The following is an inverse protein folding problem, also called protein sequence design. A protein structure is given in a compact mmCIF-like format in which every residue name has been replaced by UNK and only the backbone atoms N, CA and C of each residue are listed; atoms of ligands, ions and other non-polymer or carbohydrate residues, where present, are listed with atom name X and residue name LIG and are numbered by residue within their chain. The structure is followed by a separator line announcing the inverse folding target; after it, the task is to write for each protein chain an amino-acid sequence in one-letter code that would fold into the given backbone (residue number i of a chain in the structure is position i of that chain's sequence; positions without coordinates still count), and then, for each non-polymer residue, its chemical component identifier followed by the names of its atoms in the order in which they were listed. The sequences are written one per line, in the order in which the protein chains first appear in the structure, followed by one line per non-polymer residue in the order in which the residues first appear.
data_IF_731200486691
#
_entry.id   IF_731200486691
#
_cell.length_a   1.000
_cell.length_b   1.000
_cell.length_c   1.000
_cell.angle_alpha   90.00
_cell.angle_beta   90.00
_cell.angle_gamma   90.00
#
_symmetry.space_group_name_H-M   'P 1'
#
loop_
_entity.id
_entity.type
_entity.pdbx_description
1 polymer ?
#
# COMPACT_ATOMS: atom_id res chain seq x y z
N UNK A 1 -10.29 -6.96 -14.33
CA UNK A 1 -10.15 -8.37 -14.19
C UNK A 1 -11.69 -7.67 -13.15
N UNK A 2 -12.74 -8.20 -13.27
CA UNK A 2 -14.08 -8.09 -12.74
C UNK A 2 -13.93 -9.41 -11.40
N UNK A 3 -13.32 -8.71 -9.96
CA UNK A 3 -13.34 -9.40 -8.80
C UNK A 3 -14.36 -10.45 -8.60
N UNK A 4 -14.31 -11.57 -9.08
CA UNK A 4 -15.12 -12.74 -8.68
C UNK A 4 -15.39 -12.57 -7.16
N UNK A 5 -16.39 -12.25 -6.72
CA UNK A 5 -16.48 -12.62 -5.31
C UNK A 5 -15.87 -14.09 -5.05
N UNK A 6 -14.61 -14.13 -3.79
CA UNK A 6 -14.39 -15.00 -3.31
C UNK A 6 -15.42 -16.05 -2.96
N UNK A 7 -15.66 -17.10 -3.09
CA UNK A 7 -16.10 -18.41 -3.06
C UNK A 7 -16.73 -18.15 -1.27
N UNK A 8 -17.68 -18.24 -1.12
CA UNK A 8 -18.19 -17.88 0.11
C UNK A 8 -17.87 -19.01 1.29
N UNK A 9 -17.14 -19.66 1.22
CA UNK A 9 -16.57 -20.81 1.57
C UNK A 9 -15.06 -20.36 2.49
N UNK A 10 -14.38 -19.71 2.01
CA UNK A 10 -13.55 -18.74 2.58
C UNK A 10 -13.18 -18.01 3.57
N UNK A 11 -14.15 -18.84 4.93
CA UNK A 11 -13.38 -17.68 5.89
C UNK A 11 -12.31 -17.80 6.61
N UNK A 12 -11.70 -16.73 6.24
CA UNK A 12 -10.61 -16.24 6.74
C UNK A 12 -10.22 -15.79 8.13
N UNK A 13 -9.78 -17.02 9.02
CA UNK A 13 -9.52 -16.53 10.44
C UNK A 13 -10.54 -17.31 11.55
N UNK A 14 -10.89 -18.27 11.75
CA UNK A 14 -11.29 -18.80 12.64
C UNK A 14 -10.65 -20.38 13.12
N UNK A 15 -9.92 -20.72 12.26
CA UNK A 15 -8.81 -21.98 12.56
C UNK A 15 -7.46 -21.64 13.20
N UNK A 16 -6.80 -21.79 14.07
CA UNK A 16 -6.17 -21.52 14.86
C UNK A 16 -4.88 -22.00 13.77
N UNK A 17 -5.14 -23.48 12.82
CA UNK A 17 -4.11 -23.93 12.17
C UNK A 17 -3.34 -23.21 11.35
N UNK A 18 -4.01 -22.02 10.86
CA UNK A 18 -3.36 -21.01 9.54
C UNK A 18 -2.63 -20.25 9.84
N UNK A 19 -3.18 -19.88 11.14
CA UNK A 19 -2.50 -18.90 11.64
C UNK A 19 -1.49 -18.71 12.24
N UNK A 20 -1.26 -20.62 12.86
CA UNK A 20 0.39 -21.37 13.37
C UNK A 20 1.53 -21.35 11.84
N UNK A 21 1.24 -21.16 10.73
CA UNK A 21 1.73 -21.14 9.48
C UNK A 21 2.36 -20.12 9.18
N UNK A 22 2.15 -19.41 10.04
CA UNK A 22 2.89 -18.01 9.93
C UNK A 22 2.31 -16.73 8.96
N UNK A 23 1.04 -17.00 8.21
CA UNK A 23 0.76 -16.26 7.17
C UNK A 23 0.44 -14.86 7.82
N UNK A 24 0.13 -15.12 9.03
CA UNK A 24 -0.37 -13.84 9.92
C UNK A 24 1.39 -12.40 10.42
N UNK A 25 1.99 -13.73 9.67
CA UNK A 25 3.09 -12.37 10.64
C UNK A 25 3.82 -11.75 9.07
N UNK A 26 3.35 -11.65 8.26
CA UNK A 26 3.70 -11.16 6.83
C UNK A 26 2.23 -9.73 6.56
N UNK A 27 1.06 -9.85 7.59
CA UNK A 27 0.68 -8.62 7.68
C UNK A 27 0.97 -7.37 8.01
N UNK A 28 0.46 -6.28 8.03
CA UNK A 28 1.41 -5.16 8.38
C UNK A 28 0.14 -5.50 10.04
N UNK A 29 0.55 -4.75 11.14
CA UNK A 29 0.06 -5.11 12.66
C UNK A 29 0.23 -3.19 13.17
N UNK A 30 0.47 -2.47 13.03
CA UNK A 30 0.87 -1.32 13.03
C UNK A 30 -0.08 -0.42 14.02
N UNK A 31 -1.58 -0.70 13.33
CA UNK A 31 -2.61 -0.67 14.27
C UNK A 31 -3.27 -2.02 14.46
N UNK A 32 -2.46 -2.21 15.29
CA UNK A 32 -3.36 -3.89 15.83
C UNK A 32 -3.29 -4.86 15.07
N UNK A 33 -3.70 -5.87 14.96
CA UNK A 33 -3.89 -6.95 13.81
C UNK A 33 -5.04 -6.47 12.74
N UNK A 34 -4.23 -7.58 11.90
CA UNK A 34 -5.47 -7.27 10.31
C UNK A 34 -6.43 -8.42 10.63
N UNK A 35 -7.59 -7.43 10.23
CA UNK A 35 -8.69 -8.60 10.07
C UNK A 35 -9.20 -8.25 8.12
N UNK A 36 -8.56 -9.41 7.91
CA UNK A 36 -8.74 -9.66 6.63
C UNK A 36 -10.31 -9.45 6.03
N UNK A 37 -11.27 -10.10 7.33
CA UNK A 37 -12.39 -10.17 6.59
C UNK A 37 -13.19 -8.94 6.56
N UNK A 38 -12.60 -7.86 7.34
CA UNK A 38 -13.60 -6.32 7.51
C UNK A 38 -12.56 -5.85 6.04
N UNK A 39 -11.50 -6.28 4.85
CA UNK A 39 -11.32 -5.04 3.73
C UNK A 39 -12.04 -4.90 3.29
N UNK A 40 -12.34 -3.46 3.06
CA UNK A 40 -13.50 -3.08 2.21
C UNK A 40 -12.89 -3.52 1.21
N UNK A 41 -14.13 -3.30 -0.02
CA UNK A 41 -14.48 -3.92 -1.40
C UNK A 41 -13.96 -2.87 -2.24
N UNK A 42 -13.68 -1.34 -2.00
CA UNK A 42 -13.38 0.25 -2.62
C UNK A 42 -12.68 1.00 -1.54
N UNK A 43 -12.72 2.12 -1.75
CA UNK A 43 -12.26 3.36 -1.21
C UNK A 43 -13.34 3.51 0.16
N UNK A 44 -13.09 4.01 1.27
CA UNK A 44 -14.09 4.55 2.35
C UNK A 44 -13.52 6.23 2.56
N UNK A 45 -14.12 6.97 2.80
CA UNK A 45 -14.09 8.18 3.11
C UNK A 45 -14.94 8.90 4.42
N UNK A 46 -14.25 9.92 4.45
CA UNK A 46 -14.73 10.97 6.04
C UNK A 46 -15.88 11.96 5.07
N UNK A 47 -16.59 11.75 6.02
CA UNK A 47 -17.39 13.19 5.73
C UNK A 47 -16.79 14.48 5.36
N UNK A 48 -17.24 15.22 4.27
CA UNK A 48 -17.28 16.24 3.37
C UNK A 48 -15.91 15.79 2.53
N UNK A 49 -15.85 14.44 1.91
CA UNK A 49 -15.23 13.92 1.14
C UNK A 49 -16.00 13.59 0.43
N UNK A 50 -15.01 14.33 -1.34
CA UNK A 50 -16.69 14.17 -2.40
C UNK A 50 -15.57 13.18 -3.41
N UNK A 51 -15.56 11.94 -3.09
CA UNK A 51 -14.93 11.03 -4.45
C UNK A 51 -15.69 10.92 -5.74
N UNK A 52 -15.03 10.92 -6.82
CA UNK A 52 -15.73 11.13 -8.13
C UNK A 52 -15.47 10.14 -9.14
N UNK A 53 -14.05 9.37 -9.33
CA UNK A 53 -13.48 8.53 -9.86
C UNK A 53 -12.68 7.70 -8.90
N UNK A 54 -12.42 6.61 -9.38
CA UNK A 54 -11.63 5.47 -8.89
C UNK A 54 -11.22 4.89 -9.57
N UNK A 55 -10.08 3.99 -9.74
CA UNK A 55 -9.34 2.99 -10.53
C UNK A 55 -7.97 1.73 -9.73
N UNK A 56 -7.80 0.90 -9.74
CA UNK A 56 -6.79 0.37 -8.88
C UNK A 56 -6.72 -0.98 -9.71
N UNK A 57 -4.91 -0.50 -10.10
CA UNK A 57 -4.32 -1.60 -10.68
C UNK A 57 -3.37 -2.29 -9.91
N UNK A 58 -3.28 -3.03 -9.84
CA UNK A 58 -2.46 -3.52 -8.41
C UNK A 58 -2.48 -3.21 -7.55
N UNK A 59 -0.50 -2.47 -6.73
CA UNK A 59 -0.39 -1.76 -5.86
C UNK A 59 -0.95 -0.35 -5.95
N UNK A 60 -1.31 0.13 -7.46
CA UNK A 60 -1.64 1.66 -7.63
C UNK A 60 -3.01 1.65 -7.68
N UNK A 61 -2.88 2.72 -7.03
CA UNK A 61 -4.63 3.69 -7.12
C UNK A 61 -4.68 5.27 -7.29
N UNK A 62 -5.37 5.11 -8.55
CA UNK A 62 -5.72 6.16 -9.02
C UNK A 62 -7.21 7.09 -8.54
N UNK A 63 -7.27 7.95 -8.05
CA UNK A 63 -8.61 8.58 -7.70
C UNK A 63 -9.11 9.77 -7.82
N UNK A 64 -10.13 10.39 -8.61
CA UNK A 64 -10.29 12.32 -7.93
C UNK A 64 -11.02 12.38 -7.04
N UNK A 65 -10.86 13.12 -6.05
CA UNK A 65 -11.36 13.51 -4.90
C UNK A 65 -11.45 15.19 -4.24
N UNK A 66 -12.51 14.98 -3.69
CA UNK A 66 -12.27 17.09 -3.16
C UNK A 66 -12.60 16.69 -1.44
N UNK A 67 -12.01 17.47 -0.96
CA UNK A 67 -12.17 17.97 0.31
C UNK A 67 -13.09 19.11 0.66
N UNK A 68 -14.15 19.22 0.79
CA UNK A 68 -15.37 20.53 0.70
C UNK A 68 -15.34 20.81 2.12
N UNK A 69 -14.57 20.20 3.05
CA UNK A 69 -14.87 20.41 4.74
C UNK A 69 -13.57 21.92 4.97
N UNK A 70 -13.67 21.99 6.12
CA UNK A 70 -13.27 23.22 6.94
C UNK A 70 -11.99 22.52 7.42
N UNK A 71 -11.74 21.49 7.61
CA UNK A 71 -10.70 20.38 8.67
C UNK A 71 -10.00 19.97 7.57
N UNK A 72 -9.32 18.82 8.03
CA UNK A 72 -8.30 17.78 7.17
C UNK A 72 -9.37 16.79 7.73
N UNK A 73 -9.41 15.75 5.94
CA UNK A 73 -10.31 14.33 6.03
C UNK A 73 -9.56 13.84 5.27
N UNK A 74 -9.78 12.59 5.63
CA UNK A 74 -9.27 10.94 5.17
C UNK A 74 -10.19 10.54 3.89
N UNK A 75 -9.23 9.63 3.35
CA UNK A 75 -9.36 8.70 2.11
C UNK A 75 -8.87 7.62 3.03
N UNK A 76 -9.86 6.13 3.10
CA UNK A 76 -9.36 5.19 2.97
C UNK A 76 -9.15 4.03 1.68
N UNK A 77 -8.26 3.50 1.53
CA UNK A 77 -7.80 2.68 0.27
C UNK A 77 -8.00 1.21 0.68
N UNK A 78 -8.47 0.52 -0.37
CA UNK A 78 -8.59 -1.08 -0.08
C UNK A 78 -7.09 -1.64 -0.33
N UNK A 79 -5.71 -1.02 0.31
CA UNK A 79 -4.63 -1.75 -0.03
C UNK A 79 -4.17 -1.89 1.46
N UNK A 80 -3.50 -2.70 2.13
CA UNK A 80 -2.86 -3.56 2.87
C UNK A 80 -1.44 -2.10 3.26
N UNK A 81 -1.38 -1.47 4.27
CA UNK A 81 -0.33 -0.26 4.47
C UNK A 81 1.14 -1.10 4.48
N UNK A 82 2.08 -0.87 3.85
CA UNK A 82 3.22 -0.94 4.36
C UNK A 82 4.51 0.64 4.02
N UNK A 83 5.63 0.30 4.71
CA UNK A 83 6.27 1.49 4.16
C UNK A 83 6.81 1.34 3.21
N UNK A 84 6.26 2.50 2.45
CA UNK A 84 6.93 2.75 0.80
C UNK A 84 5.64 3.38 -0.24
N UNK A 85 4.12 3.39 0.53
CA UNK A 85 3.54 3.88 -0.11
C UNK A 85 3.63 5.55 0.05
N UNK A 86 3.41 6.14 -0.93
CA UNK A 86 3.49 7.70 -1.51
C UNK A 86 2.35 8.01 -2.22
N UNK A 87 1.96 9.34 -2.02
CA UNK A 87 0.53 9.97 -2.50
C UNK A 87 1.00 11.22 -3.56
N UNK A 88 0.81 11.33 -4.59
CA UNK A 88 1.12 11.97 -6.02
C UNK A 88 -0.68 13.08 -6.18
N UNK A 89 -0.53 14.34 -6.11
CA UNK A 89 -1.84 15.07 -7.15
C UNK A 89 -1.29 15.62 -8.01
N UNK A 90 -2.32 15.67 -8.96
CA UNK A 90 -2.02 15.64 -10.34
C UNK A 90 -1.38 17.80 -10.25
N UNK A 91 -1.72 18.53 -9.37
CA UNK A 91 -1.18 19.45 -9.07
C UNK A 91 0.23 19.45 -8.75
N UNK A 92 0.96 18.24 -8.18
CA UNK A 92 1.77 18.46 -7.45
C UNK A 92 2.46 18.47 -6.20
N UNK A 93 1.33 18.14 -5.57
CA UNK A 93 0.47 17.91 -4.15
C UNK A 93 0.91 16.43 -3.61
N UNK A 94 1.77 16.55 -2.19
CA UNK A 94 2.22 14.77 -1.99
C UNK A 94 1.59 14.92 -0.38
N UNK A 95 0.04 14.77 -0.41
CA UNK A 95 -0.35 14.19 0.86
C UNK A 95 -0.17 13.16 1.31
N UNK A 96 0.02 13.64 2.68
CA UNK A 96 0.34 12.45 3.54
C UNK A 96 -0.37 11.16 4.08
N UNK A 97 0.25 10.22 3.73
CA UNK A 97 0.16 8.37 3.21
C UNK A 97 0.34 7.85 4.71
N UNK A 98 -0.63 7.43 5.60
CA UNK A 98 -0.33 6.93 7.25
C UNK A 98 -1.12 5.30 7.31
N UNK A 99 -0.81 4.79 8.17
CA UNK A 99 -1.36 3.27 8.61
C UNK A 99 -2.49 4.36 9.49
N UNK A 100 -3.77 3.75 8.57
CA UNK A 100 -5.04 3.83 8.96
C UNK A 100 -5.62 2.38 9.71
N UNK A 101 -7.35 2.71 10.20
CA UNK A 101 -7.89 1.45 10.68
C UNK A 101 -7.57 0.13 10.21
N UNK A 102 -7.38 -1.45 10.37
CA UNK A 102 -7.25 -2.12 9.84
C UNK A 102 -5.68 -2.47 9.01
N UNK A 103 -4.77 -1.63 9.39
CA UNK A 103 -3.81 -1.29 9.00
C UNK A 103 -3.79 -1.45 7.42
N UNK A 104 -5.01 -0.52 6.55
CA UNK A 104 -5.08 0.37 5.11
C UNK A 104 -4.52 1.41 5.05
N UNK A 105 -4.09 1.22 3.78
CA UNK A 105 -3.51 3.08 3.56
C UNK A 105 -4.38 3.75 4.07
N UNK A 106 -4.35 4.78 4.20
CA UNK A 106 -5.11 6.09 4.20
C UNK A 106 -4.11 7.37 4.14
N UNK A 107 -4.46 8.46 3.02
CA UNK A 107 -4.64 9.59 3.04
C UNK A 107 -4.86 10.69 3.41
N UNK A 108 -4.37 11.66 3.77
CA UNK A 108 -5.07 12.69 4.35
C UNK A 108 -5.45 13.73 3.28
N UNK A 109 -6.42 14.69 2.43
CA UNK A 109 -6.42 15.71 2.36
C UNK A 109 -6.57 17.02 3.01
N UNK A 110 -6.00 18.16 2.95
CA UNK A 110 -6.04 19.57 2.96
C UNK A 110 -7.33 20.30 3.23
N UNK A 111 -7.85 20.92 3.70
CA UNK A 111 -9.10 21.60 3.88
C UNK A 111 -8.97 22.23 2.10
N UNK A 112 -10.42 22.16 1.48
CA UNK A 112 -10.39 22.60 0.17
C UNK A 112 -9.43 21.78 -0.73
N UNK A 113 -9.00 20.95 -0.74
CA UNK A 113 -7.84 20.66 -1.58
C UNK A 113 -8.84 19.44 -2.31
N UNK A 114 -8.56 19.36 -3.92
CA UNK A 114 -9.11 19.22 -4.92
C UNK A 114 -8.18 18.40 -6.22
N UNK A 115 -8.81 17.38 -6.62
CA UNK A 115 -7.48 17.18 -7.92
C UNK A 115 -7.94 15.56 -7.86
N UNK A 116 -7.26 14.91 -8.96
CA UNK A 116 -6.61 13.74 -8.96
C UNK A 116 -5.47 13.54 -8.56
N UNK A 117 -5.37 12.25 -7.66
CA UNK A 117 -4.10 11.80 -6.56
C UNK A 117 -3.69 10.36 -6.96
N UNK A 118 -2.69 10.34 -7.27
CA UNK A 118 -2.10 8.69 -7.39
C UNK A 118 -1.29 7.84 -6.06
N UNK A 119 -1.64 6.74 -5.87
CA UNK A 119 -1.25 6.17 -4.41
C UNK A 119 -0.49 4.83 -5.39
N UNK A 120 0.40 5.19 -4.85
CA UNK A 120 1.76 3.65 -5.60
C UNK A 120 2.68 2.96 -4.25
N UNK A 121 2.77 2.00 -4.65
CA UNK A 121 4.28 1.47 -3.76
C UNK A 121 5.70 1.90 -4.30
N UNK A 122 6.19 2.54 -3.54
CA UNK A 122 7.83 3.13 -4.18
C UNK A 122 8.77 1.97 -3.14
N UNK A 123 9.02 1.14 -3.67
CA UNK A 123 10.63 0.40 -2.75
C UNK A 123 11.65 1.52 -2.15
N UNK A 124 11.43 1.64 -0.76
CA UNK A 124 12.31 2.39 -0.11
C UNK A 124 13.98 2.54 -0.20
N UNK A 125 14.72 3.28 -0.50
CA UNK A 125 15.77 3.66 -0.74
C UNK A 125 16.66 2.50 -0.38
N UNK A 126 16.78 2.09 1.21
CA UNK A 126 17.93 0.75 1.40
C UNK A 126 17.75 -0.33 0.88
N UNK A 127 16.26 -0.58 0.63
CA UNK A 127 16.02 -2.21 -0.53
C UNK A 127 16.64 -1.64 -1.47
N UNK A 128 16.79 -1.10 -2.40
CA UNK A 128 17.74 -0.67 -3.71
C UNK A 128 19.03 -0.57 -3.50
N UNK A 129 19.69 0.03 -2.28
CA UNK A 129 20.58 0.12 -1.77
C UNK A 129 21.65 -1.63 -1.68
N UNK A 130 20.52 -2.24 -0.74
CA UNK A 130 20.90 -3.80 -0.86
C UNK A 130 21.18 -4.44 -2.23
N UNK A 131 20.33 -4.00 -3.10
CA UNK A 131 20.44 -4.66 -4.46
C UNK A 131 21.61 -4.62 -5.50
N UNK A 132 21.58 -3.34 -5.31
CA UNK A 132 22.99 -2.50 -6.04
C UNK A 132 24.25 -3.26 -4.99
N UNK A 133 24.75 -3.48 -3.92
CA UNK A 133 25.43 -4.00 -2.91
C UNK A 133 25.68 -5.81 -3.22
N UNK A 134 24.76 -6.36 -3.37
CA UNK A 134 24.43 -7.72 -3.91
C UNK A 134 25.03 -7.61 -5.37
N UNK A 135 24.72 -7.06 -6.88
CA UNK A 135 25.07 -7.32 -7.96
C UNK A 135 26.46 -6.66 -7.81
N UNK A 136 27.57 -6.02 -7.37
CA UNK A 136 28.34 -5.56 -7.19
C UNK A 136 29.18 -6.39 -6.38
N UNK A 137 29.08 -7.05 -5.02
CA UNK A 137 29.19 -8.56 -4.83
C UNK A 137 29.01 -9.46 -5.67
N UNK A 138 28.49 -9.98 -6.58
CA UNK A 138 28.57 -10.85 -7.46
C UNK A 138 29.32 -10.60 -8.46
N UNK A 139 29.61 -8.98 -8.65
CA UNK A 139 30.10 -8.50 -10.18
C UNK A 139 31.83 -8.96 -9.44
N UNK A 140 32.62 -8.65 -8.22
CA UNK A 140 33.61 -9.14 -7.90
C UNK A 140 33.88 -10.27 -7.71
N UNK A 141 33.19 -11.22 -7.17
CA UNK A 141 33.44 -12.58 -7.17
C UNK A 141 33.56 -12.92 -8.48
N UNK A 142 32.89 -13.05 -9.50
CA UNK A 142 32.96 -13.40 -11.03
C UNK A 142 34.44 -13.28 -11.06
N UNK A 143 34.84 -11.45 -11.25
CA UNK A 143 36.07 -11.25 -11.81
C UNK A 143 37.11 -11.87 -10.87
N UNK A 144 37.22 -12.26 -9.51
CA UNK A 144 38.29 -12.96 -8.54
C UNK A 144 37.93 -13.84 -9.50
N UNK A 145 37.12 -14.83 -9.80
CA UNK A 145 37.12 -16.30 -9.89
C UNK A 145 37.86 -16.69 -11.50
N UNK A 146 37.24 -15.51 -12.40
CA UNK A 146 38.12 -14.76 -14.16
C UNK A 146 39.33 -15.11 -13.37
N UNK A 147 40.03 -14.25 -12.55
CA UNK A 147 41.52 -14.22 -12.52
C UNK A 147 42.12 -15.16 -11.94
N UNK A 148 41.94 -15.97 -11.02
CA UNK A 148 42.31 -17.38 -10.64
C UNK A 148 41.89 -18.58 -11.37
N UNK A 149 41.46 -18.38 -12.83
CA UNK A 149 41.60 -19.37 -14.13
C UNK A 149 43.00 -19.25 -15.31
N UNK A 150 43.51 -17.94 -14.84
CA UNK A 150 44.09 -17.72 -15.60
C UNK A 150 45.62 -17.81 -14.76
#
# INVERSE_FOLDING_TARGET
YTATAAPESYTYGTEEPFWQMGCGHYLPAENGPTDLNALPAGPVWADGITLTAYEKSGTTITFTASNDSEVEAWVRLPLLWYRGYTARGADGSAPAVTCGENNLVTITLAPGQSGSFTVCFTEPWPWRAAEALTALTALALAVWLARRRQ
#
